data_IF_830057115282
#
_entry.id   IF_830057115282
#
_cell.length_a   1.000
_cell.length_b   1.000
_cell.length_c   1.000
_cell.angle_alpha   90.00
_cell.angle_beta   90.00
_cell.angle_gamma   90.00
#
_symmetry.space_group_name_H-M   'P 1'
#
loop_
_entity.id
_entity.type
_entity.pdbx_description
1 polymer ?
#
# COMPACT_ATOMS: atom_id res chain seq x y z
N UNK A 1 23.05 -0.50 -10.76
CA UNK A 1 21.83 -0.69 -10.23
C UNK A 1 21.67 -1.47 -8.81
N UNK A 2 20.95 -1.43 -7.66
CA UNK A 2 20.89 -2.53 -6.49
C UNK A 2 20.06 -3.58 -6.67
N UNK A 3 20.22 -4.61 -6.90
CA UNK A 3 19.59 -6.11 -6.76
C UNK A 3 18.06 -5.93 -5.64
N UNK A 4 17.35 -6.60 -5.78
CA UNK A 4 16.34 -6.71 -4.70
C UNK A 4 17.51 -8.27 -3.73
N UNK A 5 16.94 -8.23 -2.58
CA UNK A 5 17.29 -9.30 -1.70
C UNK A 5 16.33 -10.60 -2.55
N UNK A 6 16.88 -11.77 -3.17
CA UNK A 6 16.87 -12.88 -3.13
C UNK A 6 16.44 -13.77 -1.98
N UNK A 7 15.57 -13.98 -1.17
CA UNK A 7 15.42 -14.74 -0.10
C UNK A 7 14.02 -16.01 -0.46
N UNK A 8 14.20 -16.61 0.54
CA UNK A 8 12.64 -17.90 0.17
C UNK A 8 11.94 -17.40 -0.38
N UNK A 9 11.06 -16.30 0.10
CA UNK A 9 10.07 -15.58 0.33
C UNK A 9 9.69 -14.89 -1.14
N UNK A 10 10.93 -14.10 -1.36
CA UNK A 10 10.89 -13.33 -2.64
C UNK A 10 11.00 -13.83 -3.92
N UNK A 11 11.57 -15.47 -3.90
CA UNK A 11 11.97 -16.26 -4.82
C UNK A 11 10.75 -16.37 -5.84
N UNK A 12 11.30 -16.08 -6.53
CA UNK A 12 9.64 -16.69 -8.09
C UNK A 12 10.08 -18.07 -8.40
N UNK A 13 9.28 -19.02 -8.16
CA UNK A 13 9.00 -20.73 -8.59
C UNK A 13 8.19 -20.95 -9.68
N UNK A 14 7.53 -20.11 -10.20
CA UNK A 14 6.23 -20.21 -11.43
C UNK A 14 6.03 -19.26 -11.86
N UNK A 15 6.72 -19.02 -13.39
CA UNK A 15 6.67 -17.86 -14.14
C UNK A 15 7.70 -16.62 -13.96
N UNK A 16 9.16 -17.88 -13.74
CA UNK A 16 10.31 -16.81 -13.37
C UNK A 16 10.60 -15.66 -14.62
N UNK A 17 10.51 -15.68 -15.91
CA UNK A 17 10.40 -14.70 -16.95
C UNK A 17 9.91 -13.34 -16.54
N UNK A 18 8.74 -13.46 -15.64
CA UNK A 18 7.97 -12.21 -15.35
C UNK A 18 8.39 -12.15 -14.36
N UNK A 19 9.25 -12.37 -13.01
CA UNK A 19 9.96 -12.03 -11.94
C UNK A 19 10.93 -10.90 -12.34
N UNK A 20 11.24 -9.96 -11.87
CA UNK A 20 11.96 -8.55 -11.88
C UNK A 20 13.11 -8.72 -10.22
N UNK A 21 14.23 -8.39 -10.69
CA UNK A 21 15.09 -8.44 -9.35
C UNK A 21 15.84 -7.17 -9.14
N UNK A 22 15.22 -6.13 -10.12
CA UNK A 22 16.02 -4.76 -9.89
C UNK A 22 15.06 -3.93 -9.19
N UNK A 23 15.34 -2.51 -8.11
CA UNK A 23 15.44 -2.18 -7.89
C UNK A 23 14.62 -0.92 -8.43
N UNK A 24 14.83 -0.73 -9.57
CA UNK A 24 14.20 0.01 -10.66
C UNK A 24 12.69 0.15 -10.91
N UNK A 25 12.51 -1.39 -11.00
CA UNK A 25 11.35 -2.20 -11.25
C UNK A 25 10.23 -2.30 -10.04
N UNK A 26 10.83 -2.17 -9.10
CA UNK A 26 10.19 -1.79 -7.58
C UNK A 26 9.29 -0.55 -7.63
N UNK A 27 10.56 0.13 -7.89
CA UNK A 27 10.10 1.59 -7.46
C UNK A 27 8.71 2.14 -9.09
N UNK A 28 9.17 1.27 -9.75
CA UNK A 28 8.25 1.82 -10.94
C UNK A 28 6.88 1.32 -10.16
N UNK A 29 6.48 0.24 -9.51
CA UNK A 29 5.34 -0.10 -9.60
C UNK A 29 4.59 0.46 -8.36
N UNK A 30 5.65 1.05 -7.17
CA UNK A 30 5.41 1.81 -6.30
C UNK A 30 4.79 3.07 -6.11
N UNK A 31 5.61 3.77 -7.48
CA UNK A 31 5.40 4.91 -8.38
C UNK A 31 3.92 5.10 -8.79
N UNK A 32 3.17 3.87 -9.26
CA UNK A 32 2.53 3.98 -10.07
C UNK A 32 0.62 3.65 -9.34
N UNK A 33 0.80 4.20 -8.03
CA UNK A 33 -0.14 3.77 -6.98
C UNK A 33 -0.36 4.38 -5.64
N UNK A 34 -0.62 4.31 -4.88
CA UNK A 34 -1.00 5.14 -3.67
C UNK A 34 -2.06 3.90 -2.66
N UNK A 35 -2.42 3.15 -3.20
CA UNK A 35 -3.29 1.72 -2.17
C UNK A 35 -2.13 0.85 -2.19
N UNK A 36 -2.21 0.13 -0.73
CA UNK A 36 -1.11 -0.81 -0.98
C UNK A 36 -2.69 -1.92 -0.08
N UNK A 37 -1.84 -3.23 0.37
CA UNK A 37 -2.55 -4.03 0.91
C UNK A 37 -1.54 -4.99 1.69
N UNK A 38 -2.08 -4.26 3.40
CA UNK A 38 -1.11 -4.95 4.57
C UNK A 38 -1.56 -5.89 5.08
N UNK A 39 -1.11 -6.69 4.90
CA UNK A 39 -0.97 -8.41 5.52
C UNK A 39 0.08 -8.32 6.97
N UNK A 40 -1.22 -9.05 8.13
CA UNK A 40 -0.09 -8.84 9.59
C UNK A 40 -1.43 -10.25 9.86
N UNK A 41 -0.25 -10.73 10.75
CA UNK A 41 -1.23 -11.30 12.04
C UNK A 41 -1.48 -10.84 13.32
N UNK A 42 -3.12 -10.81 14.09
CA UNK A 42 -3.69 -10.28 14.79
C UNK A 42 -3.82 -11.38 15.63
N UNK A 43 -3.83 -11.57 16.92
CA UNK A 43 -4.33 -12.52 17.56
C UNK A 43 -4.24 -13.95 17.15
N UNK A 44 -3.30 -14.00 16.50
CA UNK A 44 -2.80 -15.28 15.36
C UNK A 44 -3.36 -15.54 14.54
N UNK A 45 -4.64 -14.70 13.77
CA UNK A 45 -5.06 -15.05 12.71
C UNK A 45 -4.52 -13.89 11.65
N UNK A 46 -4.61 -14.31 10.52
CA UNK A 46 -4.28 -13.58 9.12
C UNK A 46 -5.47 -12.26 9.04
N UNK A 47 -4.43 -11.02 8.63
CA UNK A 47 -5.73 -10.17 8.23
C UNK A 47 -4.66 -9.28 7.23
N UNK A 48 -5.68 -9.28 5.97
CA UNK A 48 -5.38 -7.68 5.18
C UNK A 48 -6.05 -6.78 5.36
N UNK A 49 -5.51 -5.13 5.46
CA UNK A 49 -5.92 -4.03 5.70
C UNK A 49 -5.56 -3.31 4.20
N UNK A 50 -6.88 -2.93 3.15
CA UNK A 50 -6.24 -1.58 2.35
C UNK A 50 -5.66 -0.40 3.13
N UNK A 51 -4.61 -0.02 2.66
CA UNK A 51 -4.25 1.81 3.20
C UNK A 51 -3.60 2.43 2.55
N UNK A 52 -3.35 3.52 2.35
CA UNK A 52 -2.41 4.40 1.82
C UNK A 52 -1.15 4.35 2.02
N UNK A 53 -0.26 4.24 1.45
CA UNK A 53 1.75 4.43 1.25
C UNK A 53 2.14 5.73 0.67
N UNK A 54 3.19 5.83 1.30
CA UNK A 54 4.23 6.58 0.55
C UNK A 54 5.22 5.73 0.68
N UNK A 55 6.48 6.11 -0.30
CA UNK A 55 8.14 5.65 -0.10
C UNK A 55 8.90 6.70 -0.60
N UNK A 56 10.31 6.18 0.33
CA UNK A 56 11.56 6.46 -0.56
C UNK A 56 12.28 5.75 -1.05
N UNK A 57 13.79 5.48 -1.23
CA UNK A 57 14.60 4.96 -1.22
C UNK A 57 14.88 3.20 -0.81
N UNK A 58 14.39 3.49 0.41
CA UNK A 58 14.62 2.68 1.66
C UNK A 58 13.47 1.91 1.97
N UNK A 59 12.35 2.89 2.28
CA UNK A 59 11.55 2.34 3.05
C UNK A 59 9.62 2.45 2.46
N UNK A 60 9.30 1.65 2.52
CA UNK A 60 7.78 1.95 2.19
C UNK A 60 6.46 2.50 3.93
N UNK A 61 5.94 3.99 3.53
CA UNK A 61 5.33 4.09 4.92
C UNK A 61 3.91 3.93 4.74
N UNK A 62 3.68 3.56 5.85
CA UNK A 62 1.94 3.73 5.88
C UNK A 62 1.25 3.81 7.37
N UNK A 63 0.21 4.77 7.46
CA UNK A 63 -0.65 5.21 8.26
C UNK A 63 -1.78 4.70 9.08
N UNK A 64 -2.24 5.21 10.02
CA UNK A 64 -3.25 4.70 10.49
C UNK A 64 -3.60 5.39 12.00
N UNK A 65 -4.65 5.55 12.76
CA UNK A 65 -4.99 5.59 13.79
C UNK A 65 -4.04 5.35 14.89
N UNK A 66 -3.36 5.79 15.99
CA UNK A 66 -2.92 4.87 17.02
C UNK A 66 -3.64 4.13 17.79
N UNK A 67 -4.79 4.21 17.70
CA UNK A 67 -5.99 2.74 18.10
C UNK A 67 -5.76 1.54 17.18
N UNK A 68 -5.30 1.70 16.35
CA UNK A 68 -5.32 0.61 15.05
C UNK A 68 -4.43 -0.82 15.25
N UNK A 69 -5.33 -1.38 15.39
CA UNK A 69 -5.14 -2.82 15.85
C UNK A 69 -4.37 -3.37 14.85
N UNK A 70 -3.88 -3.16 13.43
CA UNK A 70 -3.24 -3.69 12.23
C UNK A 70 -2.06 -2.89 12.34
N UNK A 71 -2.19 -1.91 13.09
CA UNK A 71 -0.75 -0.87 13.02
C UNK A 71 -0.21 -0.99 14.42
N UNK A 72 -0.85 -1.40 15.48
CA UNK A 72 -0.12 -1.44 17.05
C UNK A 72 0.71 -2.76 17.35
N UNK A 73 -0.22 -3.86 16.56
CA UNK A 73 -0.02 -5.80 17.14
C UNK A 73 -0.93 -5.76 18.24
N UNK A 74 -1.76 -4.51 19.05
CA UNK A 74 -2.00 -4.77 20.44
C UNK A 74 -3.47 -6.04 20.04
N UNK A 75 -3.48 -6.76 21.07
CA UNK A 75 -4.49 -7.85 21.25
C UNK A 75 -5.53 -7.24 21.90
N UNK A 76 -6.78 -7.49 21.50
CA UNK A 76 -8.22 -7.10 22.32
C UNK A 76 -7.84 -7.43 23.97
N UNK A 77 -7.93 -6.53 25.16
CA UNK A 77 -8.25 -7.07 26.06
C UNK A 77 -9.14 -7.88 26.74
N UNK A 78 -8.88 -8.73 26.85
CA UNK A 78 -10.11 -10.05 26.76
C UNK A 78 -10.74 -9.55 28.13
N UNK A 79 -12.16 -8.76 28.02
CA UNK A 79 -13.10 -8.58 28.65
C UNK A 79 -13.33 -9.98 29.42
N UNK A 80 -12.94 -9.78 30.98
CA UNK A 80 -12.89 -11.02 31.88
C UNK A 80 -14.49 -10.49 32.09
N UNK A 81 -15.12 -11.13 31.85
CA UNK A 81 -16.93 -11.31 31.95
C UNK A 81 -16.76 -12.11 33.66
N UNK A 82 -16.95 -11.23 34.72
CA UNK A 82 -16.70 -11.31 35.88
C UNK A 82 -17.43 -10.44 36.60
N UNK A 83 -18.56 -11.15 37.11
CA UNK A 83 -19.17 -10.06 37.67
C UNK A 83 -18.64 -9.94 38.93
N UNK A 84 -19.05 -8.36 39.39
CA UNK A 84 -19.10 -7.94 40.75
C UNK A 84 -18.35 -6.46 40.73
N UNK A 85 -19.70 -6.08 41.29
CA UNK A 85 -20.42 -4.69 40.89
C UNK A 85 -19.03 -3.80 42.46
N UNK A 86 -18.22 -2.85 42.01
CA UNK A 86 -17.51 -1.93 42.38
C UNK A 86 -17.36 -0.56 41.95
N UNK A 87 -18.12 0.60 43.00
CA UNK A 87 -18.30 1.92 43.39
C UNK A 87 -16.64 2.11 42.95
N UNK A 88 -15.95 3.17 42.08
CA UNK A 88 -15.03 3.69 42.26
C UNK A 88 -14.44 4.40 41.09
N UNK A 89 -14.52 5.56 40.96
CA UNK A 89 -13.82 7.13 40.30
C UNK A 89 -13.36 6.70 39.01
N UNK A 90 -13.61 7.37 38.07
CA UNK A 90 -13.20 7.30 36.76
C UNK A 90 -11.79 8.39 36.71
N UNK A 91 -10.91 7.05 37.02
CA UNK A 91 -9.19 8.54 36.57
C UNK A 91 -8.96 7.28 35.21
N UNK A 92 -9.50 7.84 33.66
CA UNK A 92 -8.50 7.87 32.99
C UNK A 92 -7.46 7.87 32.74
N UNK A 93 -6.31 6.61 33.11
CA UNK A 93 -5.33 7.14 32.82
C UNK A 93 -5.26 6.10 31.58
N UNK A 94 -4.49 7.71 30.65
CA UNK A 94 -3.63 7.55 29.31
C UNK A 94 -2.52 6.57 29.20
N UNK A 95 -2.74 5.40 29.13
CA UNK A 95 -1.73 4.25 29.09
C UNK A 95 -0.67 5.05 27.83
N UNK A 96 0.68 5.24 27.82
CA UNK A 96 1.81 5.73 27.25
C UNK A 96 1.60 4.35 26.19
N UNK A 97 2.20 5.20 24.66
CA UNK A 97 1.91 4.26 23.73
C UNK A 97 3.37 3.43 24.20
N UNK A 98 3.21 2.44 23.30
CA UNK A 98 4.18 1.68 23.67
C UNK A 98 5.44 2.00 22.43
N UNK A 99 6.87 1.70 23.12
CA UNK A 99 7.63 1.88 22.38
C UNK A 99 7.89 1.24 20.60
N UNK A 100 9.00 1.92 20.37
CA UNK A 100 9.50 1.36 18.75
C UNK A 100 9.34 -0.09 18.61
N UNK A 101 10.36 -0.65 19.57
CA UNK A 101 10.57 -2.29 20.22
C UNK A 101 9.38 -2.62 20.11
N UNK A 102 8.40 -2.32 21.31
CA UNK A 102 7.43 -3.08 21.30
C UNK A 102 6.57 -3.46 20.33
N UNK A 103 6.39 -1.99 19.74
CA UNK A 103 5.04 -2.43 18.53
C UNK A 103 5.95 -2.94 17.46
N UNK A 104 7.31 -3.03 17.36
CA UNK A 104 8.26 -3.81 16.26
C UNK A 104 8.01 -5.29 16.66
N UNK A 105 8.09 -5.80 18.18
CA UNK A 105 7.83 -6.89 18.05
C UNK A 105 6.67 -7.68 18.38
N UNK A 106 5.67 -7.01 18.77
CA UNK A 106 3.88 -7.68 18.79
C UNK A 106 3.55 -7.83 17.19
N UNK A 107 4.31 -6.96 16.34
CA UNK A 107 3.81 -7.16 14.85
C UNK A 107 4.64 -8.00 14.27
N UNK A 108 5.63 -9.22 14.50
CA UNK A 108 6.28 -9.78 14.10
C UNK A 108 6.59 -9.10 11.94
N UNK A 109 6.71 -10.19 11.41
CA UNK A 109 6.93 -9.50 9.91
C UNK A 109 5.59 -9.52 9.13
N UNK A 110 5.26 -8.82 8.35
CA UNK A 110 4.13 -8.34 7.61
C UNK A 110 4.72 -8.43 6.45
N UNK A 111 3.37 -7.90 5.46
CA UNK A 111 3.37 -8.18 3.97
C UNK A 111 2.91 -7.58 3.49
N UNK A 112 3.50 -6.19 2.87
CA UNK A 112 3.10 -5.20 2.05
C UNK A 112 2.79 -5.62 0.46
N UNK A 113 1.43 -5.62 -0.57
CA UNK A 113 1.51 -5.66 -1.32
C UNK A 113 0.44 -4.77 -1.83
N UNK A 114 1.46 -4.35 -3.39
CA UNK A 114 0.95 -3.29 -4.30
C UNK A 114 0.79 -3.97 -5.79
N UNK A 115 -0.66 -4.14 -6.14
CA UNK A 115 -0.59 -4.42 -7.59
C UNK A 115 -2.03 -3.46 -8.54
N UNK A 116 -1.26 -3.53 -10.06
CA UNK A 116 -1.86 -2.81 -10.99
C UNK A 116 -2.58 -3.63 -11.67
N UNK A 117 -3.53 -3.63 -12.48
CA UNK A 117 -4.04 -4.36 -13.39
C UNK A 117 -4.12 -3.46 -14.87
N UNK A 118 -3.06 -3.78 -15.62
CA UNK A 118 -2.84 -3.47 -17.38
C UNK A 118 -3.59 -3.42 -18.22
N UNK A 119 -4.52 -4.84 -18.32
CA UNK A 119 -5.17 -5.61 -19.15
C UNK A 119 -5.82 -6.52 -18.88
N UNK A 120 -7.01 -7.47 -19.32
CA UNK A 120 -7.21 -8.78 -19.36
C UNK A 120 -6.53 -9.14 -21.00
N UNK A 121 -6.05 -10.63 -21.10
CA UNK A 121 -5.81 -11.99 -22.23
C UNK A 121 -6.68 -12.01 -22.33
N UNK A 122 -7.54 -12.11 -23.30
CA UNK A 122 -8.16 -13.50 -24.03
C UNK A 122 -7.30 -14.31 -25.15
N UNK A 123 -7.37 -14.82 -24.83
CA UNK A 123 -6.37 -16.41 -25.91
C UNK A 123 -7.99 -17.22 -26.40
N UNK A 124 -7.35 -17.51 -27.20
CA UNK A 124 -8.84 -19.03 -28.12
C UNK A 124 -8.63 -19.79 -26.80
N UNK A 125 -7.73 -20.40 -26.26
CA UNK A 125 -8.37 -21.05 -25.06
C UNK A 125 -9.07 -20.80 -24.05
N UNK A 126 -9.97 -20.72 -22.93
CA UNK A 126 -10.56 -20.75 -22.07
C UNK A 126 -9.24 -20.74 -20.96
N UNK A 127 -8.11 -21.82 -21.25
CA UNK A 127 -7.18 -22.01 -19.98
C UNK A 127 -6.11 -21.35 -20.69
N UNK A 128 -5.70 -20.59 -21.46
CA UNK A 128 -4.72 -19.64 -21.97
C UNK A 128 -5.28 -18.12 -21.43
N UNK A 129 -6.11 -17.77 -21.31
CA UNK A 129 -6.98 -16.61 -20.46
C UNK A 129 -5.75 -16.08 -19.19
N UNK A 130 -5.79 -14.83 -19.25
CA UNK A 130 -4.44 -13.99 -18.16
C UNK A 130 -5.09 -12.74 -17.91
N UNK A 131 -3.66 -11.61 -17.15
CA UNK A 131 -3.94 -10.77 -17.17
C UNK A 131 -2.94 -9.94 -17.00
N UNK A 132 -2.69 -9.01 -17.88
CA UNK A 132 -1.52 -8.42 -17.76
C UNK A 132 -1.34 -7.30 -16.54
N UNK A 133 -0.25 -7.40 -16.09
CA UNK A 133 -0.61 -6.85 -14.91
C UNK A 133 1.31 -6.82 -14.03
N UNK A 134 1.30 -5.52 -12.83
CA UNK A 134 2.52 -5.05 -12.01
C UNK A 134 2.15 -5.49 -10.52
N UNK A 135 2.99 -6.03 -10.08
CA UNK A 135 3.12 -6.03 -8.85
C UNK A 135 3.91 -6.59 -8.37
N UNK A 136 4.13 -6.00 -6.69
CA UNK A 136 5.28 -5.87 -5.74
C UNK A 136 4.64 -6.43 -4.51
N UNK A 137 6.01 -7.30 -3.69
CA UNK A 137 5.71 -7.46 -2.18
C UNK A 137 6.81 -7.12 -1.14
N UNK A 138 6.67 -6.15 -0.51
CA UNK A 138 7.30 -6.46 0.51
C UNK A 138 7.57 -6.53 1.89
N UNK A 139 8.36 -7.41 2.25
CA UNK A 139 8.28 -8.02 3.24
C UNK A 139 9.70 -7.15 4.58
N UNK A 140 9.08 -7.31 6.02
CA UNK A 140 9.64 -6.37 6.82
C UNK A 140 8.70 -6.52 8.43
N UNK A 141 9.94 -6.31 9.25
CA UNK A 141 9.54 -6.07 10.44
C UNK A 141 8.96 -4.48 10.94
N UNK A 142 7.87 -4.01 10.70
CA UNK A 142 7.67 -2.50 11.04
C UNK A 142 8.09 -2.21 12.21
N UNK A 143 8.70 -0.50 11.81
CA UNK A 143 9.13 0.31 12.44
C UNK A 143 8.41 1.16 12.77
N UNK A 144 7.54 1.52 14.11
CA UNK A 144 6.91 3.34 14.49
C UNK A 144 7.98 4.22 14.38
N UNK A 145 7.45 4.95 13.73
CA UNK A 145 8.64 6.48 13.46
C UNK A 145 8.07 7.45 14.75
N UNK A 146 8.48 8.51 15.52
CA UNK A 146 9.06 9.30 16.10
C UNK A 146 9.60 10.45 15.59
N UNK A 147 8.98 11.88 16.31
CA UNK A 147 9.42 12.92 16.33
C UNK A 147 9.81 13.09 14.60
N UNK A 148 11.14 13.79 14.49
CA UNK A 148 11.22 14.43 13.02
C UNK A 148 10.90 13.78 11.77
N UNK A 149 10.89 12.32 12.42
CA UNK A 149 11.13 11.05 11.27
C UNK A 149 9.47 10.87 10.95
N UNK A 150 8.74 10.95 12.19
CA UNK A 150 7.61 10.39 11.24
C UNK A 150 6.82 11.95 10.87
N UNK A 151 6.98 13.19 10.74
CA UNK A 151 6.92 14.14 10.44
C UNK A 151 7.15 14.02 8.82
N UNK A 152 8.42 14.10 8.37
CA UNK A 152 8.94 13.54 7.27
C UNK A 152 8.38 12.58 6.33
N UNK A 153 8.01 11.27 7.31
CA UNK A 153 7.06 10.26 6.66
C UNK A 153 5.76 10.66 5.91
N UNK A 154 5.39 11.61 6.99
CA UNK A 154 3.78 12.08 6.66
C UNK A 154 3.77 12.89 5.17
N UNK A 155 5.17 13.41 5.22
CA UNK A 155 5.67 14.43 4.23
C UNK A 155 5.45 13.45 2.73
N UNK A 156 6.27 12.88 3.17
CA UNK A 156 6.31 11.43 2.06
C UNK A 156 5.13 10.96 1.54
N UNK A 157 4.23 10.32 2.45
CA UNK A 157 2.95 9.88 2.79
C UNK A 157 2.17 11.18 1.67
N UNK A 158 2.13 12.22 1.61
CA UNK A 158 1.25 13.14 1.57
C UNK A 158 1.52 13.65 -0.02
N UNK A 159 3.01 13.85 -0.26
CA UNK A 159 3.45 13.87 -1.76
C UNK A 159 3.06 12.92 -2.71
N UNK A 160 3.52 11.58 -2.17
CA UNK A 160 3.25 10.35 -3.33
C UNK A 160 1.57 10.37 -3.45
N UNK A 161 0.85 10.42 -2.16
CA UNK A 161 -0.92 10.78 -2.83
C UNK A 161 -1.15 12.26 -4.13
N UNK A 162 -0.35 12.75 -3.44
CA UNK A 162 -1.11 14.33 -4.05
C UNK A 162 0.40 15.01 -3.82
N UNK A 163 1.15 14.90 -4.99
CA UNK A 163 2.52 16.21 -4.79
C UNK A 163 1.80 17.29 -4.83
N UNK A 164 2.54 18.21 -4.42
CA UNK A 164 2.23 19.33 -3.59
C UNK A 164 1.51 20.05 -2.55
N UNK A 165 0.80 19.06 -2.75
CA UNK A 165 -0.42 19.41 -1.26
C UNK A 165 0.37 19.40 -0.37
N UNK A 166 1.25 18.99 0.36
CA UNK A 166 2.28 19.28 1.78
C UNK A 166 2.29 20.83 1.96
N UNK A 167 2.81 21.05 0.56
CA UNK A 167 2.71 22.84 0.58
C UNK A 167 1.73 23.45 0.81
N UNK A 168 0.97 23.70 -0.26
CA UNK A 168 -0.39 23.74 -0.13
C UNK A 168 -1.40 23.61 1.37
N UNK A 169 -1.37 22.40 1.85
CA UNK A 169 -2.47 22.60 2.99
C UNK A 169 -1.98 22.86 4.28
N UNK A 170 -2.98 23.39 5.33
CA UNK A 170 -2.13 23.45 6.88
C UNK A 170 -1.37 22.03 7.52
N UNK A 171 -0.13 22.82 8.22
CA UNK A 171 0.44 21.45 8.69
C UNK A 171 -0.24 21.06 9.78
N UNK A 172 -0.04 19.73 10.42
CA UNK A 172 -0.51 18.76 11.32
C UNK A 172 -0.51 19.34 12.76
N UNK A 173 -0.92 19.67 13.69
CA UNK A 173 -0.90 20.03 14.81
C UNK A 173 -0.13 18.87 15.54
N UNK A 174 0.54 19.36 16.84
CA UNK A 174 0.93 18.36 17.86
C UNK A 174 0.15 17.19 18.38
N UNK A 175 -1.55 17.48 18.41
CA UNK A 175 -2.43 16.59 18.78
C UNK A 175 -2.72 15.69 17.55
N UNK A 176 -2.55 15.99 15.95
CA UNK A 176 -2.48 15.06 15.07
C UNK A 176 -1.86 13.88 14.91
N UNK A 177 -0.84 14.84 15.41
CA UNK A 177 0.29 14.19 14.57
C UNK A 177 0.34 12.83 16.23
N UNK A 178 0.17 13.12 17.61
CA UNK A 178 -0.44 12.48 18.48
C UNK A 178 -1.01 11.21 18.69
N UNK A 179 -2.23 11.30 17.87
CA UNK A 179 -3.15 10.49 17.46
C UNK A 179 -2.78 9.75 16.27
N UNK A 180 -1.75 9.90 15.30
CA UNK A 180 -1.50 9.44 14.09
C UNK A 180 -0.44 8.57 14.56
N UNK A 181 0.16 6.89 14.08
CA UNK A 181 0.60 5.97 14.18
C UNK A 181 1.42 6.31 12.68
N UNK A 182 2.84 6.40 12.65
CA UNK A 182 3.54 5.94 11.22
C UNK A 182 4.29 4.47 11.17
N UNK A 183 4.57 3.64 10.93
CA UNK A 183 5.21 2.34 9.91
C UNK A 183 5.95 2.32 8.87
N UNK A 184 7.49 2.43 9.00
CA UNK A 184 8.32 2.02 8.14
C UNK A 184 8.47 0.61 7.90
N UNK A 185 8.51 -0.04 7.01
CA UNK A 185 8.84 -1.40 6.57
C UNK A 185 10.05 -1.03 5.27
N UNK A 186 11.06 -1.43 5.78
CA UNK A 186 12.21 -1.68 4.82
C UNK A 186 11.63 -2.24 3.11
N UNK A 187 12.59 -2.03 2.43
CA UNK A 187 11.95 -2.23 1.01
C UNK A 187 13.31 -3.42 0.44
N UNK A 188 14.13 -3.49 1.62
CA UNK A 188 15.44 -4.62 1.23
C UNK A 188 14.76 -5.73 0.86
N UNK A 189 13.57 -6.54 1.48
CA UNK A 189 13.14 -7.78 1.09
C UNK A 189 12.30 -7.64 0.47
N UNK A 190 12.21 -7.50 -0.94
CA UNK A 190 10.67 -7.32 -2.21
C UNK A 190 10.70 -8.12 -3.17
N UNK A 191 9.86 -8.38 -3.57
CA UNK A 191 9.60 -9.12 -5.13
C UNK A 191 8.80 -8.72 -5.79
N UNK A 192 9.06 -8.77 -6.91
CA UNK A 192 8.07 -7.82 -8.13
C UNK A 192 7.95 -8.67 -9.06
N UNK A 193 6.82 -8.51 -9.95
CA UNK A 193 6.52 -9.39 -10.80
C UNK A 193 5.73 -8.67 -11.80
N UNK A 194 5.77 -8.93 -13.44
CA UNK A 194 5.30 -7.93 -14.14
C UNK A 194 5.01 -8.91 -15.53
N UNK A 195 3.75 -8.93 -15.83
CA UNK A 195 3.34 -9.67 -17.12
C UNK A 195 2.88 -8.86 -18.13
N UNK A 196 3.06 -8.71 -19.31
CA UNK A 196 2.97 -7.86 -20.64
C UNK A 196 2.79 -8.76 -21.58
N UNK A 197 2.13 -8.75 -22.95
CA UNK A 197 2.28 -9.30 -24.03
C UNK A 197 0.91 -9.66 -24.55
N UNK A 198 0.62 -10.26 -25.18
CA UNK A 198 -0.52 -10.93 -25.95
C UNK A 198 -0.73 -12.69 -25.83
N UNK A 199 -1.87 -13.09 -25.41
CA UNK A 199 -1.29 -14.74 -25.62
C UNK A 199 -0.55 -15.72 -25.99
N UNK A 200 -0.29 -16.69 -25.19
CA UNK A 200 0.80 -17.60 -25.68
C UNK A 200 0.26 -18.96 -26.80
N UNK A 201 -0.96 -18.59 -27.04
CA UNK A 201 -1.38 -19.75 -27.57
C UNK A 201 -1.96 -19.21 -29.74
N UNK A 202 -0.45 -18.87 -29.54
CA UNK A 202 -0.67 -18.29 -31.29
C UNK A 202 0.24 -19.22 -32.16
N UNK A 203 0.63 -20.10 -31.71
CA UNK A 203 1.56 -20.87 -31.91
C UNK A 203 0.93 -22.62 -32.01
N UNK A 204 0.29 -22.34 -31.23
CA UNK A 204 -0.39 -23.93 -31.16
C UNK A 204 -1.37 -24.66 -32.33
N UNK A 205 -2.51 -25.35 -31.93
CA UNK A 205 -3.43 -26.08 -33.08
C UNK A 205 -4.74 -24.77 -32.84
N UNK A 206 -4.83 -24.22 -31.58
CA UNK A 206 -5.94 -23.55 -31.55
C UNK A 206 -5.57 -22.11 -32.77
N UNK A 207 -4.33 -21.89 -32.89
CA UNK A 207 -4.45 -20.98 -34.13
C UNK A 207 -5.12 -20.88 -35.24
N UNK A 208 -5.55 -21.96 -35.72
CA UNK A 208 -6.54 -22.77 -36.90
C UNK A 208 -7.86 -22.27 -36.14
N UNK A 209 -8.76 -21.72 -35.38
CA UNK A 209 -9.75 -21.90 -34.52
C UNK A 209 -10.29 -20.97 -35.34
N UNK A 210 -9.81 -19.74 -36.26
CA UNK A 210 -10.57 -18.32 -36.36
C UNK A 210 -11.33 -17.60 -35.08
N UNK A 211 -11.10 -18.16 -33.89
CA UNK A 211 -11.10 -17.22 -32.84
C UNK A 211 -10.17 -16.04 -32.36
N UNK A 212 -11.18 -14.66 -32.27
CA UNK A 212 -10.36 -13.93 -31.94
C UNK A 212 -9.10 -13.67 -30.60
N UNK A 213 -8.20 -13.35 -30.75
CA UNK A 213 -7.27 -13.33 -29.59
C UNK A 213 -6.60 -12.37 -29.40
N UNK A 214 -6.25 -11.78 -28.09
CA UNK A 214 -5.50 -10.45 -27.68
C UNK A 214 -5.74 -9.80 -26.12
N UNK A 215 -5.12 -8.56 -26.10
CA UNK A 215 -5.72 -7.73 -25.10
C UNK A 215 -6.90 -6.96 -25.04
N UNK A 216 -7.71 -6.76 -24.07
CA UNK A 216 -7.92 -5.65 -23.73
C UNK A 216 -7.76 -4.72 -22.31
N UNK A 217 -6.56 -3.40 -23.11
CA UNK A 217 -6.29 -2.68 -21.86
C UNK A 217 -7.14 -2.64 -21.01
N UNK A 218 -6.88 -1.69 -19.62
CA UNK A 218 -6.87 -1.21 -18.60
C UNK A 218 -6.12 -0.25 -18.23
N UNK A 219 -6.96 0.96 -18.22
CA UNK A 219 -6.02 2.51 -18.00
C UNK A 219 -6.90 3.03 -16.24
N UNK A 220 -6.17 3.70 -15.61
CA UNK A 220 -6.82 4.27 -14.05
C UNK A 220 -6.43 5.70 -14.74
N UNK A 221 -7.46 6.56 -14.89
CA UNK A 221 -7.52 7.66 -14.97
C UNK A 221 -8.15 8.91 -13.72
N UNK A 222 -7.72 10.03 -13.77
CA UNK A 222 -8.10 10.58 -13.02
C UNK A 222 -8.92 11.59 -13.41
N UNK A 223 -10.51 11.76 -12.87
CA UNK A 223 -11.06 12.51 -13.36
C UNK A 223 -11.07 14.44 -12.87
N UNK A 224 -11.93 15.05 -13.15
CA UNK A 224 -12.12 16.19 -13.06
C UNK A 224 -12.29 16.66 -11.38
N UNK A 225 -11.48 17.30 -11.06
CA UNK A 225 -12.04 17.34 -9.08
C UNK A 225 -13.55 18.13 -9.28
N UNK A 226 -14.07 17.32 -8.44
CA UNK A 226 -15.84 17.52 -7.45
C UNK A 226 -15.24 18.80 -6.24
N UNK A 227 -15.54 19.71 -6.45
CA UNK A 227 -15.65 21.00 -5.11
C UNK A 227 -16.71 20.08 -4.26
N UNK A 228 -15.40 20.71 -2.52
CA UNK A 228 -16.53 20.11 -1.86
C UNK A 228 -17.89 21.43 -1.52
N UNK A 229 -19.09 21.03 -1.50
CA UNK A 229 -20.17 21.99 -1.47
C UNK A 229 -20.26 23.14 -0.38
N UNK A 230 -19.07 23.07 0.32
CA UNK A 230 -18.98 24.10 1.68
C UNK A 230 -17.80 25.12 1.25
N UNK A 231 -17.36 24.95 -0.08
CA UNK A 231 -16.35 25.89 -0.59
C UNK A 231 -16.62 27.38 -0.30
N UNK A 232 -16.36 28.20 -0.25
CA UNK A 232 -16.51 29.66 -0.88
C UNK A 232 -16.89 29.65 -2.23
N UNK A 233 -17.75 30.69 -2.68
CA UNK A 233 -17.78 30.54 -4.24
C UNK A 233 -16.38 31.44 -4.81
N UNK A 234 -15.98 30.40 -6.46
CA UNK A 234 -15.14 31.56 -6.63
C UNK A 234 -13.56 30.52 -6.56
N UNK A 235 -13.85 29.51 -5.47
CA UNK A 235 -12.62 29.03 -5.23
C UNK A 235 -12.43 27.67 -6.27
N UNK A 236 -11.41 27.82 -7.02
CA UNK A 236 -10.93 26.91 -7.74
C UNK A 236 -9.95 26.16 -7.52
N UNK A 237 -9.91 24.61 -7.83
CA UNK A 237 -8.70 23.80 -7.21
C UNK A 237 -6.86 24.21 -7.58
N UNK A 238 -6.37 23.98 -6.61
CA UNK A 238 -5.06 24.46 -6.82
C UNK A 238 -4.30 23.91 -7.91
N UNK A 239 -3.04 24.47 -8.71
CA UNK A 239 -2.85 23.89 -9.85
C UNK A 239 -2.04 22.61 -10.19
N UNK A 240 -1.58 22.22 -8.90
CA UNK A 240 -1.21 20.57 -8.31
C UNK A 240 -2.38 19.60 -8.35
N UNK A 241 -3.53 20.37 -8.23
CA UNK A 241 -4.90 19.21 -8.58
C UNK A 241 -5.52 19.32 -9.86
N UNK A 242 -5.45 20.16 -10.29
CA UNK A 242 -6.41 20.86 -11.59
C UNK A 242 -5.27 20.23 -12.73
N UNK A 243 -4.15 20.15 -12.70
CA UNK A 243 -2.97 19.72 -14.10
C UNK A 243 -3.43 17.92 -13.91
N UNK A 244 -4.11 17.28 -13.06
CA UNK A 244 -4.29 15.94 -12.81
C UNK A 244 -4.99 15.42 -13.66
N UNK A 245 -6.56 16.00 -13.83
CA UNK A 245 -7.59 15.63 -14.73
C UNK A 245 -7.53 15.62 -15.72
N UNK A 246 -7.63 14.44 -15.94
CA UNK A 246 -7.24 13.54 -17.71
C UNK A 246 -6.15 12.70 -17.77
N UNK A 247 -5.52 12.94 -16.37
CA UNK A 247 -4.13 12.46 -17.01
C UNK A 247 -4.37 10.43 -16.22
N UNK A 248 -3.31 9.40 -16.76
CA UNK A 248 -3.37 8.45 -16.28
C UNK A 248 -2.62 8.20 -14.98
N UNK A 249 -2.94 7.28 -14.12
CA UNK A 249 -2.82 6.82 -12.70
C UNK A 249 -0.76 6.20 -13.37
N UNK A 250 -0.05 6.33 -13.53
CA UNK A 250 0.99 5.47 -14.40
C UNK A 250 2.28 5.67 -12.89
#
# INVERSE_FOLDING_TARGET
MSELSATERTRHRRLREKGRTDRAALYEVLRAGFICHLGVISGGVPMVVPTVYGFDADNLYVHGSAASRSLTGREPSRSRNGSEADTGTDARQDAPGGSEAETSAAMGTVCVTVTHVDGLVLARSVFEHGVNYRSAMVYGVPRKLEGEEKLTALRILTEHSAPGQWDYARQPSRKELAATTILAISLAEASVKMSSGPPDDGEGPDAALGLWAGVLPIATTWLAPIPDPLLPEGLTPPDHIGVRAGTRLS
#
